data_IF_088387097597
#
_entry.id   IF_088387097597
#
_cell.length_a   1.000
_cell.length_b   1.000
_cell.length_c   1.000
_cell.angle_alpha   90.00
_cell.angle_beta   90.00
_cell.angle_gamma   90.00
#
_symmetry.space_group_name_H-M   'P 1'
#
loop_
_entity.id
_entity.type
_entity.pdbx_description
1 polymer ?
#
# COMPACT_ATOMS: atom_id res chain seq x y z
N UNK A 1 -25.47 10.96 2.42
CA UNK A 1 -24.91 10.50 1.68
C UNK A 1 -24.59 8.59 2.00
N UNK A 2 -23.94 8.14 0.55
CA UNK A 2 -24.14 6.47 0.20
C UNK A 2 -23.07 6.08 1.61
N UNK A 3 -23.39 4.70 2.79
CA UNK A 3 -22.25 3.90 3.35
C UNK A 3 -21.78 3.07 2.14
N UNK A 4 -20.44 3.44 2.38
CA UNK A 4 -19.71 2.09 1.19
C UNK A 4 -18.65 0.95 2.18
N UNK A 5 -18.77 1.22 3.64
CA UNK A 5 -18.22 0.36 4.23
C UNK A 5 -16.57 0.70 4.17
N UNK A 6 -15.95 -0.04 4.95
CA UNK A 6 -14.31 -0.50 4.66
C UNK A 6 -13.92 -1.58 4.11
N UNK A 7 -13.08 -1.48 3.26
CA UNK A 7 -12.43 -2.57 2.30
C UNK A 7 -10.97 -2.07 2.56
N UNK A 8 -10.51 -4.11 2.89
CA UNK A 8 -8.66 -3.96 2.79
C UNK A 8 -8.51 -4.18 1.55
N UNK A 9 -7.05 -4.41 1.44
CA UNK A 9 -6.13 -3.11 2.13
C UNK A 9 -6.34 -1.68 2.30
N UNK A 10 -5.86 -0.99 3.57
CA UNK A 10 -5.13 -0.02 2.71
C UNK A 10 -3.91 -0.14 2.58
N UNK A 11 -3.74 0.91 1.47
CA UNK A 11 -2.72 0.71 0.73
C UNK A 11 -1.96 2.00 0.87
N UNK A 12 -0.76 2.65 1.30
CA UNK A 12 0.10 3.90 1.27
C UNK A 12 1.28 3.64 0.06
N UNK A 13 1.02 4.58 -0.29
CA UNK A 13 2.57 4.91 -1.37
C UNK A 13 3.46 5.24 -0.92
N UNK A 14 4.87 4.71 -0.37
CA UNK A 14 5.74 5.37 -0.26
C UNK A 14 6.84 5.25 -1.16
N UNK A 15 7.59 6.53 -1.01
CA UNK A 15 8.30 7.09 -1.89
C UNK A 15 9.93 6.79 -0.78
N UNK A 16 10.77 6.18 -1.10
CA UNK A 16 12.06 5.97 -0.36
C UNK A 16 13.09 7.20 -0.89
N UNK A 17 13.46 7.51 0.34
CA UNK A 17 14.61 8.82 0.28
C UNK A 17 15.93 8.53 -0.22
N UNK A 18 16.95 9.25 -0.57
CA UNK A 18 18.54 8.61 -0.67
C UNK A 18 19.05 8.29 0.56
N UNK A 19 18.80 8.33 1.59
CA UNK A 19 19.42 7.91 3.19
C UNK A 19 18.65 6.46 3.49
N UNK A 20 17.29 5.86 2.60
CA UNK A 20 16.45 4.80 3.07
C UNK A 20 15.59 5.35 3.79
N UNK A 21 14.88 6.43 4.37
CA UNK A 21 13.87 6.65 4.93
C UNK A 21 13.32 6.93 4.68
N UNK A 22 11.20 7.14 4.77
CA UNK A 22 10.48 7.32 3.52
C UNK A 22 10.06 9.32 3.88
N UNK A 23 10.60 9.76 2.41
CA UNK A 23 10.08 10.94 2.29
C UNK A 23 8.83 11.07 2.99
N UNK A 24 8.30 12.92 3.59
CA UNK A 24 7.22 12.77 3.67
C UNK A 24 6.63 13.38 2.81
N UNK A 25 5.58 12.23 2.36
CA UNK A 25 4.87 12.21 1.09
C UNK A 25 4.16 11.07 1.19
N UNK A 26 3.29 11.09 2.05
CA UNK A 26 1.45 9.93 2.34
C UNK A 26 0.71 9.83 1.32
N UNK A 27 0.34 9.01 0.16
CA UNK A 27 -0.35 8.97 -0.17
C UNK A 27 -1.38 7.53 -0.24
N UNK A 28 -2.28 7.73 0.70
CA UNK A 28 -3.37 6.49 1.31
C UNK A 28 -4.65 6.54 -0.22
N UNK A 29 -4.32 4.94 -0.26
CA UNK A 29 -5.66 4.72 -1.52
C UNK A 29 -6.34 3.60 -0.70
N UNK A 30 -7.43 3.78 -0.47
CA UNK A 30 -8.70 2.76 -0.20
C UNK A 30 -9.35 1.92 -1.43
N UNK A 31 -9.44 1.07 -1.64
CA UNK A 31 -10.32 -0.03 -3.13
C UNK A 31 -11.56 0.46 -2.59
N UNK A 32 -12.31 1.28 -3.79
CA UNK A 32 -13.82 1.18 -3.61
C UNK A 32 -14.28 -0.09 -4.07
N UNK A 33 -15.17 -0.41 -3.10
CA UNK A 33 -15.78 -1.68 -2.78
C UNK A 33 -16.37 -2.00 -4.75
N UNK A 34 -16.49 -3.50 -5.17
CA UNK A 34 -16.93 -3.57 -6.57
C UNK A 34 -18.18 -3.49 -6.76
N UNK A 35 -19.60 -2.96 -6.12
CA UNK A 35 -20.93 -2.44 -6.46
C UNK A 35 -20.62 -1.03 -6.71
N UNK A 36 -19.85 -0.28 -6.55
CA UNK A 36 -19.53 0.91 -6.35
C UNK A 36 -18.53 1.61 -7.72
N UNK A 37 -17.50 0.27 -8.28
CA UNK A 37 -16.52 0.56 -9.20
C UNK A 37 -16.97 1.20 -10.39
N UNK A 38 -17.80 0.43 -10.75
CA UNK A 38 -18.60 1.45 -12.41
C UNK A 38 -18.99 2.64 -12.63
N UNK A 39 -19.33 3.36 -11.17
CA UNK A 39 -19.61 4.59 -11.09
C UNK A 39 -19.39 5.22 -9.47
N UNK A 40 -18.26 5.39 -9.00
CA UNK A 40 -17.66 5.85 -7.64
C UNK A 40 -18.64 7.01 -7.04
N UNK A 41 -19.24 7.09 -5.97
CA UNK A 41 -20.08 8.03 -5.70
C UNK A 41 -18.81 9.32 -5.36
N UNK A 42 -18.70 10.96 -5.63
CA UNK A 42 -18.27 11.84 -6.18
C UNK A 42 -17.79 12.05 -4.36
N UNK A 43 -16.20 11.71 -4.38
CA UNK A 43 -15.93 12.66 -2.67
C UNK A 43 -16.21 14.20 -2.38
N UNK A 44 -16.82 14.39 -1.41
CA UNK A 44 -17.11 15.86 -0.93
C UNK A 44 -15.89 16.55 -0.33
N UNK A 45 -14.93 16.17 0.10
CA UNK A 45 -13.85 17.11 0.26
C UNK A 45 -12.46 16.43 -1.01
N UNK A 46 -12.44 18.00 -1.53
CA UNK A 46 -11.54 18.10 -2.69
C UNK A 46 -10.12 17.77 -2.65
N UNK A 47 -9.53 17.20 -1.21
CA UNK A 47 -8.38 16.74 -1.33
C UNK A 47 -8.38 15.00 -1.61
N UNK A 48 -9.63 14.45 -1.70
CA UNK A 48 -9.96 13.27 -2.19
C UNK A 48 -10.35 13.03 -3.45
N UNK A 49 -9.36 12.09 -4.22
CA UNK A 49 -9.40 12.30 -5.85
C UNK A 49 -9.44 10.66 -6.05
N UNK A 50 -10.75 9.94 -7.13
CA UNK A 50 -10.84 8.72 -7.71
C UNK A 50 -9.89 8.56 -8.17
N UNK A 51 -8.72 7.57 -8.23
CA UNK A 51 -7.71 7.40 -9.10
C UNK A 51 -8.05 5.82 -9.52
N UNK A 52 -8.15 5.57 -11.16
CA UNK A 52 -8.10 4.57 -11.60
C UNK A 52 -6.63 4.03 -11.51
N UNK A 53 -6.08 2.46 -10.96
CA UNK A 53 -5.34 1.93 -10.58
C UNK A 53 -5.20 0.79 -11.75
N UNK A 54 -4.29 0.81 -13.39
CA UNK A 54 -4.40 -0.27 -14.08
C UNK A 54 -3.83 -0.95 -13.46
N UNK A 55 -3.86 -2.13 -14.32
CA UNK A 55 -3.30 -3.24 -13.89
C UNK A 55 -2.08 -3.93 -13.53
N UNK A 56 -1.48 -4.46 -12.49
CA UNK A 56 -0.43 -4.13 -12.07
C UNK A 56 0.46 -5.97 -11.86
N UNK A 57 1.41 -6.13 -11.96
CA UNK A 57 1.75 -7.25 -11.32
C UNK A 57 2.96 -6.85 -10.43
N UNK A 58 3.10 -7.67 -9.09
CA UNK A 58 3.86 -7.39 -7.98
C UNK A 58 4.64 -8.40 -7.65
N UNK A 59 5.72 -7.83 -7.16
CA UNK A 59 6.41 -8.86 -6.08
C UNK A 59 6.08 -8.60 -4.43
N UNK A 60 5.50 -9.44 -3.60
CA UNK A 60 4.85 -9.10 -1.97
C UNK A 60 5.90 -9.89 -1.39
N UNK A 61 6.11 -9.20 -0.17
CA UNK A 61 6.10 -9.88 0.79
C UNK A 61 5.82 -9.90 2.42
N UNK A 62 5.38 -10.76 3.75
CA UNK A 62 4.25 -10.64 3.79
C UNK A 62 4.65 -10.78 5.28
N UNK A 63 4.14 -10.31 6.53
CA UNK A 63 4.72 -9.65 7.78
C UNK A 63 3.50 -9.26 8.82
N UNK A 64 3.78 -10.08 10.47
CA UNK A 64 2.89 -10.26 11.18
C UNK A 64 2.94 -8.65 12.39
N UNK A 65 2.29 -8.35 12.80
CA UNK A 65 2.46 -6.93 14.21
C UNK A 65 1.73 -5.98 13.90
N UNK A 66 2.03 -5.36 14.54
CA UNK A 66 1.61 -3.81 14.44
C UNK A 66 2.68 -3.36 13.49
N UNK A 67 2.22 -3.07 12.31
CA UNK A 67 3.51 -1.72 10.95
C UNK A 67 3.80 -0.61 11.37
N UNK A 68 5.02 -0.10 11.84
CA UNK A 68 5.30 1.48 11.66
C UNK A 68 6.03 0.92 10.40
N UNK A 69 6.63 2.87 10.35
CA UNK A 69 7.53 3.11 9.29
C UNK A 69 8.60 2.53 8.90
N UNK A 70 9.45 2.38 10.33
CA UNK A 70 10.83 1.41 10.30
C UNK A 70 10.25 -0.43 9.89
N UNK A 71 9.02 -0.82 10.09
CA UNK A 71 9.10 -2.07 9.73
C UNK A 71 8.76 -2.27 8.40
N UNK A 72 7.96 -1.29 7.80
CA UNK A 72 7.95 -1.13 6.64
C UNK A 72 9.45 -1.34 5.63
N UNK A 73 10.02 -0.50 6.21
CA UNK A 73 11.54 0.25 5.35
C UNK A 73 12.35 -1.23 5.04
N UNK A 74 12.09 -1.99 6.54
CA UNK A 74 13.07 -3.36 7.05
C UNK A 74 12.41 -4.27 6.35
N UNK A 75 11.27 -4.49 6.00
CA UNK A 75 10.42 -5.62 5.03
C UNK A 75 10.73 -4.86 3.65
N UNK A 76 10.87 -4.23 3.21
CA UNK A 76 11.28 -3.31 1.77
C UNK A 76 12.81 -3.54 1.65
N UNK A 77 13.36 -3.63 2.82
CA UNK A 77 14.61 -4.66 2.40
C UNK A 77 15.18 -6.02 1.98
N UNK A 78 14.18 -6.46 2.86
CA UNK A 78 14.00 -7.46 3.06
C UNK A 78 13.44 -8.33 1.77
N UNK A 79 12.79 -7.83 1.08
CA UNK A 79 12.12 -7.82 -0.07
C UNK A 79 13.30 -7.80 -1.34
N UNK A 80 13.77 -6.89 -1.40
CA UNK A 80 15.22 -6.29 -2.36
C UNK A 80 15.92 -7.21 -2.76
N UNK A 81 16.50 -7.64 -1.24
CA UNK A 81 17.11 -8.62 -0.66
C UNK A 81 17.25 -9.81 -1.64
N UNK A 82 15.77 -10.75 -1.36
CA UNK A 82 15.92 -11.57 -1.72
C UNK A 82 15.40 -11.69 -3.31
N UNK A 83 14.48 -10.87 -4.09
CA UNK A 83 14.44 -10.24 -5.35
C UNK A 83 15.99 -10.77 -6.17
N UNK A 84 16.98 -10.07 -5.68
CA UNK A 84 18.60 -10.31 -6.21
C UNK A 84 18.22 -8.81 -7.06
N UNK A 85 19.76 -9.52 -8.07
CA UNK A 85 19.93 -8.06 -9.09
C UNK A 85 18.98 -8.16 -10.69
N UNK A 86 18.60 -9.61 -10.97
CA UNK A 86 17.40 -10.02 -11.67
C UNK A 86 16.51 -9.33 -11.93
N UNK A 87 15.81 -8.72 -10.49
CA UNK A 87 14.51 -8.43 -10.35
C UNK A 87 14.50 -6.89 -11.32
N UNK A 88 13.44 -6.37 -11.84
CA UNK A 88 13.19 -5.43 -13.02
C UNK A 88 11.54 -5.37 -11.87
N UNK A 89 11.78 -4.14 -11.59
CA UNK A 89 10.92 -3.37 -10.39
C UNK A 89 10.87 -1.78 -10.16
N UNK A 90 9.99 -1.12 -9.99
CA UNK A 90 9.39 0.45 -9.63
C UNK A 90 10.59 0.82 -8.54
N UNK A 91 11.40 1.25 -8.73
CA UNK A 91 12.22 1.98 -7.45
C UNK A 91 11.75 3.17 -6.94
N UNK A 92 11.02 3.92 -7.22
CA UNK A 92 10.63 5.41 -6.98
C UNK A 92 9.51 5.14 -6.29
N UNK A 93 8.98 4.36 -6.15
CA UNK A 93 7.82 4.29 -4.75
C UNK A 93 7.73 2.27 -4.61
N UNK A 94 6.95 2.29 -3.76
CA UNK A 94 6.49 1.10 -3.15
C UNK A 94 4.98 1.16 -2.28
N UNK A 95 4.41 0.33 -2.23
CA UNK A 95 3.58 0.04 -1.48
C UNK A 95 3.22 -0.42 -0.09
N UNK A 96 2.64 0.06 1.14
CA UNK A 96 2.55 -0.64 2.06
C UNK A 96 1.08 -0.90 2.63
N UNK A 97 0.96 -1.66 2.84
CA UNK A 97 -0.24 -2.52 2.45
C UNK A 97 -0.68 -3.23 3.96
N UNK A 98 -1.87 -2.61 4.77
CA UNK A 98 -2.68 -2.91 5.84
C UNK A 98 -4.11 -3.68 5.83
N UNK A 99 -4.03 -4.97 6.25
CA UNK A 99 -5.24 -5.51 6.46
C UNK A 99 -6.21 -5.75 7.40
N UNK A 100 -5.68 -5.21 8.74
CA UNK A 100 -6.21 -5.32 9.89
C UNK A 100 -6.62 -4.14 10.79
N UNK A 101 -7.73 -3.36 11.10
CA UNK A 101 -7.76 -2.68 11.61
C UNK A 101 -7.42 -2.27 12.94
N UNK A 102 -6.94 -0.94 13.78
CA UNK A 102 -5.68 -0.86 14.64
C UNK A 102 -6.50 -1.41 16.03
N UNK A 103 -7.83 -2.12 15.78
CA UNK A 103 -7.74 -2.91 17.09
C UNK A 103 -7.82 -3.88 17.33
N UNK A 104 -7.59 -4.78 16.54
CA UNK A 104 -6.89 -6.22 16.02
C UNK A 104 -5.36 -6.90 16.90
N UNK A 105 -5.77 -7.25 17.82
CA UNK A 105 -4.30 -7.61 18.78
C UNK A 105 -3.28 -8.48 17.61
N UNK A 106 -4.35 -9.76 17.63
CA UNK A 106 -3.56 -10.89 16.68
C UNK A 106 -3.30 -11.36 15.13
N UNK A 107 -3.13 -12.13 14.90
CA UNK A 107 -3.34 -12.53 13.75
C UNK A 107 -3.48 -11.13 12.54
N UNK A 108 -2.16 -10.18 12.60
CA UNK A 108 -2.35 -9.29 12.12
C UNK A 108 -1.69 -9.54 10.66
N UNK A 109 -1.73 -8.85 9.37
CA UNK A 109 -1.56 -9.21 8.19
C UNK A 109 -1.43 -7.45 7.92
N UNK A 110 0.27 -7.40 7.15
CA UNK A 110 0.88 -6.70 6.02
C UNK A 110 1.75 -7.00 5.62
N UNK A 111 1.77 -6.22 4.09
CA UNK A 111 2.50 -6.40 3.04
C UNK A 111 3.27 -5.09 2.99
N UNK A 112 4.61 -5.52 2.14
CA UNK A 112 5.44 -4.42 0.79
C UNK A 112 5.28 -5.33 -0.38
N UNK A 113 4.64 -4.41 -1.27
CA UNK A 113 4.97 -4.65 -2.66
C UNK A 113 5.25 -4.15 -3.77
N UNK A 114 6.65 -4.63 -4.49
CA UNK A 114 7.29 -3.52 -5.57
C UNK A 114 6.14 -3.93 -6.68
N UNK A 115 6.10 -2.61 -7.64
CA UNK A 115 5.63 -3.03 -8.49
C UNK A 115 6.64 -3.16 -9.64
N UNK A 116 6.59 -4.86 -10.68
CA UNK A 116 7.23 -5.04 -12.03
C UNK A 116 6.75 -4.24 -12.44
N UNK A 117 8.21 -4.10 -13.70
CA UNK A 117 8.30 -2.65 -14.65
C UNK A 117 7.63 -3.50 -16.10
#
# INVERSE_FOLDING_TARGET
GVGMGMTAPVSITAFPAEDGSLQQKVKVSLRIPSQFQDNPPRPSDDSIKIEERQEMTIYSTQFGGYAKEVDYVNYAAKLKSALGTEAVYRKDFYFCNGYDPPMKPYGRRNEVWFVKE
#
